data_IF_905840702104
#
_entry.id   IF_905840702104
#
_cell.length_a   1.000
_cell.length_b   1.000
_cell.length_c   1.000
_cell.angle_alpha   90.00
_cell.angle_beta   90.00
_cell.angle_gamma   90.00
#
_symmetry.space_group_name_H-M   'P 1'
#
loop_
_entity.id
_entity.type
_entity.pdbx_description
1 polymer ?
#
# COMPACT_ATOMS: atom_id res chain seq x y z
N UNK A 1 -26.40 5.36 -10.35
CA UNK A 1 -25.23 5.85 -10.68
C UNK A 1 -24.86 4.67 -11.61
N UNK A 2 -24.19 5.14 -12.51
CA UNK A 2 -22.69 3.97 -13.58
C UNK A 2 -21.55 3.30 -12.77
N UNK A 3 -22.88 1.99 -12.43
CA UNK A 3 -21.89 0.82 -11.22
C UNK A 3 -20.07 0.68 -11.87
N UNK A 4 -20.19 0.60 -13.10
CA UNK A 4 -19.23 0.49 -13.96
C UNK A 4 -18.07 1.48 -13.80
N UNK A 5 -18.93 2.59 -13.90
CA UNK A 5 -17.77 4.15 -13.81
C UNK A 5 -17.09 4.42 -12.15
N UNK A 6 -18.16 3.87 -11.33
CA UNK A 6 -17.67 3.59 -10.00
C UNK A 6 -16.48 2.60 -9.53
N UNK A 7 -16.84 1.34 -10.08
CA UNK A 7 -16.00 0.19 -10.01
C UNK A 7 -14.84 0.49 -10.42
N UNK A 8 -14.17 1.14 -11.84
CA UNK A 8 -13.57 2.10 -12.73
C UNK A 8 -12.29 2.73 -12.03
N UNK A 9 -13.27 3.69 -10.90
CA UNK A 9 -12.82 4.72 -10.15
C UNK A 9 -11.91 4.09 -9.09
N UNK A 10 -12.64 3.28 -8.70
CA UNK A 10 -12.15 2.74 -7.66
C UNK A 10 -10.71 1.86 -7.65
N UNK A 11 -11.18 0.95 -8.69
CA UNK A 11 -9.97 0.19 -9.15
C UNK A 11 -8.66 0.77 -9.67
N UNK A 12 -8.67 2.37 -10.13
CA UNK A 12 -7.76 3.24 -10.63
C UNK A 12 -7.14 3.84 -9.35
N UNK A 13 -7.52 4.12 -8.09
CA UNK A 13 -7.28 4.60 -7.25
C UNK A 13 -6.33 3.77 -6.03
N UNK A 14 -7.18 2.74 -6.08
CA UNK A 14 -6.36 1.64 -5.43
C UNK A 14 -5.04 0.84 -5.90
N UNK A 15 -4.96 1.05 -7.58
CA UNK A 15 -3.84 1.18 -8.33
C UNK A 15 -2.79 2.00 -7.83
N UNK A 16 -2.84 3.14 -7.89
CA UNK A 16 -2.27 4.32 -7.27
C UNK A 16 -1.96 4.20 -6.66
N UNK A 17 -2.39 4.01 -4.86
CA UNK A 17 -1.88 3.35 -3.91
C UNK A 17 -1.28 2.21 -3.43
N UNK A 18 -1.49 1.27 -4.19
CA UNK A 18 -0.05 0.56 -4.42
C UNK A 18 1.19 0.58 -5.08
N UNK A 19 1.00 1.37 -6.08
CA UNK A 19 2.14 2.05 -7.02
C UNK A 19 3.39 2.47 -5.84
N UNK A 20 2.33 4.03 -5.69
CA UNK A 20 3.19 4.80 -4.70
C UNK A 20 3.40 4.34 -2.98
N UNK A 21 2.73 3.34 -2.74
CA UNK A 21 3.19 2.18 -1.68
C UNK A 21 4.27 1.60 -1.55
N UNK A 22 4.14 0.93 -3.02
CA UNK A 22 5.81 0.15 -3.57
C UNK A 22 6.69 0.83 -2.85
N UNK A 23 6.97 1.76 -4.08
CA UNK A 23 8.37 3.02 -4.17
C UNK A 23 8.76 3.20 -2.89
N UNK A 24 7.60 3.97 -1.75
CA UNK A 24 7.33 4.46 -0.45
C UNK A 24 8.54 3.67 0.14
N UNK A 25 8.38 1.94 -0.13
CA UNK A 25 9.00 0.81 0.86
C UNK A 25 9.99 0.63 0.26
N UNK A 26 10.08 0.52 -1.14
CA UNK A 26 11.61 0.38 -2.03
C UNK A 26 12.29 1.39 -1.33
N UNK A 27 12.32 2.67 -1.00
CA UNK A 27 13.02 3.90 -0.92
C UNK A 27 13.40 3.64 0.24
N UNK A 28 12.50 3.41 1.25
CA UNK A 28 12.92 3.28 2.45
C UNK A 28 14.35 1.87 2.85
N UNK A 29 13.43 0.46 2.32
CA UNK A 29 14.25 -0.95 2.42
C UNK A 29 15.86 -0.58 1.96
N UNK A 30 15.95 0.57 0.68
CA UNK A 30 17.22 0.95 0.15
C UNK A 30 18.14 1.97 0.85
N UNK A 31 17.04 2.94 1.73
CA UNK A 31 18.00 4.33 2.33
C UNK A 31 18.71 3.59 3.43
N UNK A 32 17.94 2.56 4.37
CA UNK A 32 18.06 2.02 5.45
C UNK A 32 19.00 0.67 5.29
N UNK A 33 19.26 0.31 3.99
CA UNK A 33 19.91 -0.78 3.82
C UNK A 33 19.32 -2.12 4.43
N UNK A 34 17.92 -2.48 4.06
CA UNK A 34 17.56 -3.64 4.91
C UNK A 34 17.37 -4.71 3.80
N UNK A 35 17.78 -4.57 2.43
CA UNK A 35 17.59 -5.40 1.80
C UNK A 35 18.69 -6.72 2.34
N UNK A 36 17.70 -7.88 1.95
CA UNK A 36 18.50 -9.22 2.87
C UNK A 36 17.79 -9.25 3.95
N UNK A 37 17.71 -7.85 4.96
CA UNK A 37 17.46 -8.19 6.63
C UNK A 37 16.00 -8.67 6.91
N UNK A 38 15.94 -10.05 6.66
CA UNK A 38 14.68 -10.57 6.88
C UNK A 38 13.04 -9.49 6.56
N UNK A 39 11.86 -9.55 7.72
CA UNK A 39 10.89 -9.31 7.58
C UNK A 39 10.53 -7.54 7.84
N UNK A 40 10.03 -6.94 7.29
CA UNK A 40 9.21 -5.63 7.64
C UNK A 40 8.10 -5.81 7.94
N UNK A 41 7.61 -5.39 9.23
CA UNK A 41 6.43 -5.29 9.43
C UNK A 41 5.26 -4.25 9.30
N UNK A 42 4.59 -3.86 8.29
CA UNK A 42 3.84 -2.84 7.73
C UNK A 42 2.53 -2.79 8.23
N UNK A 43 2.04 -1.65 7.84
CA UNK A 43 0.99 -0.90 8.48
C UNK A 43 0.18 -0.29 7.47
N UNK A 44 -0.76 -0.45 6.66
CA UNK A 44 -1.46 0.48 6.02
C UNK A 44 -2.70 1.08 6.61
N UNK A 45 -3.07 2.24 6.24
CA UNK A 45 -4.23 2.86 6.83
C UNK A 45 -5.19 3.66 5.79
N UNK A 46 -6.57 3.05 5.66
CA UNK A 46 -6.83 4.13 4.76
C UNK A 46 -8.47 4.88 5.51
N UNK A 47 -8.34 5.91 5.73
CA UNK A 47 -9.50 6.84 6.30
C UNK A 47 -9.83 7.46 5.57
N UNK A 48 -11.16 8.15 5.94
CA UNK A 48 -12.56 8.51 4.97
C UNK A 48 -13.57 9.22 5.85
N UNK A 49 -14.46 9.72 5.33
CA UNK A 49 -15.68 9.89 5.91
C UNK A 49 -16.58 8.78 6.01
N UNK A 50 -16.44 8.19 7.48
CA UNK A 50 -16.88 6.64 7.65
C UNK A 50 -16.30 5.52 7.10
N UNK A 51 -14.90 5.74 7.30
CA UNK A 51 -14.25 4.63 6.75
C UNK A 51 -12.98 4.78 7.65
N UNK A 52 -12.65 3.67 8.31
CA UNK A 52 -11.03 3.40 8.86
C UNK A 52 -10.53 2.04 8.83
N UNK A 53 -10.24 1.88 7.66
CA UNK A 53 -9.92 0.62 7.35
C UNK A 53 -7.98 -0.23 7.81
N UNK A 54 -7.65 -0.74 8.47
CA UNK A 54 -6.15 -0.87 8.39
C UNK A 54 -5.94 -2.35 7.72
N UNK A 55 -4.69 -2.41 7.46
CA UNK A 55 -4.50 -4.07 6.92
C UNK A 55 -2.52 -4.03 7.42
N UNK A 56 -2.47 -4.79 7.95
CA UNK A 56 -1.15 -5.40 8.54
C UNK A 56 -1.07 -6.46 8.12
N UNK A 57 0.81 -6.49 7.75
CA UNK A 57 1.12 -7.61 7.28
C UNK A 57 2.51 -7.27 7.26
N UNK A 58 3.76 -8.40 6.26
CA UNK A 58 4.93 -8.49 6.91
C UNK A 58 5.20 -8.80 5.16
N UNK A 59 6.52 -7.86 5.33
CA UNK A 59 6.94 -7.98 3.80
C UNK A 59 8.16 -8.36 3.93
N UNK A 60 8.48 -9.86 2.87
CA UNK A 60 10.33 -10.70 3.04
C UNK A 60 10.75 -9.62 2.32
N UNK A 61 12.10 -9.12 2.61
CA UNK A 61 13.16 -8.25 2.14
C UNK A 61 13.95 -9.21 1.24
N UNK A 62 13.95 -10.58 1.52
CA UNK A 62 14.71 -11.22 0.65
C UNK A 62 15.53 -12.10 1.57
#
# INVERSE_FOLDING_TARGET
>A
MDEQRFNMSMRKYLKEVGVTSQQAIERVVRDDGLAGKGKLKVKMVLTGKGLNHEVEGEIDLG
#
